data_IF_576253980258
#
_entry.id   IF_576253980258
#
_cell.length_a   1.000
_cell.length_b   1.000
_cell.length_c   1.000
_cell.angle_alpha   90.00
_cell.angle_beta   90.00
_cell.angle_gamma   90.00
#
_symmetry.space_group_name_H-M   'P 1'
#
loop_
_entity.id
_entity.type
_entity.pdbx_description
1 polymer ?
#
# COMPACT_ATOMS: atom_id res chain seq x y z
N UNK A 1 -0.17 53.45 -12.24
CA UNK A 1 0.57 51.96 -11.47
C UNK A 1 0.94 50.78 -12.38
N UNK A 2 2.52 51.18 -13.36
CA UNK A 2 2.49 49.64 -13.97
C UNK A 2 2.84 48.57 -12.94
N UNK A 3 2.23 47.50 -13.45
CA UNK A 3 2.03 46.13 -12.68
C UNK A 3 4.14 46.11 -12.89
N UNK A 4 4.94 45.19 -11.52
CA UNK A 4 6.10 44.78 -11.60
C UNK A 4 5.82 43.46 -12.42
N UNK A 5 6.80 43.02 -13.35
CA UNK A 5 6.88 42.13 -13.85
C UNK A 5 7.01 40.76 -12.24
N UNK A 6 7.53 40.63 -11.67
CA UNK A 6 6.95 40.03 -10.53
C UNK A 6 5.59 39.82 -10.03
N UNK A 7 4.67 40.91 -10.09
CA UNK A 7 3.47 40.76 -9.92
C UNK A 7 2.71 39.90 -11.11
N UNK A 8 3.07 40.33 -12.45
CA UNK A 8 2.59 39.62 -13.46
C UNK A 8 3.03 38.04 -13.27
N UNK A 9 4.25 37.42 -13.04
CA UNK A 9 4.48 36.23 -12.28
C UNK A 9 3.68 36.23 -11.38
N UNK A 10 3.82 36.19 -10.44
CA UNK A 10 2.79 35.97 -9.12
C UNK A 10 0.88 35.85 -9.27
N UNK A 11 0.78 36.69 -10.35
CA UNK A 11 -0.66 36.49 -10.82
C UNK A 11 -0.29 34.89 -11.59
N UNK A 12 0.47 34.74 -12.22
CA UNK A 12 0.29 33.67 -13.15
C UNK A 12 0.37 32.23 -12.22
N UNK A 13 1.09 32.48 -11.21
CA UNK A 13 0.71 31.18 -10.29
C UNK A 13 -0.27 31.33 -9.10
N UNK A 14 -1.34 32.23 -9.06
CA UNK A 14 -2.46 32.41 -8.39
C UNK A 14 -3.44 31.34 -9.27
N UNK A 15 -3.19 31.88 -10.62
CA UNK A 15 -4.03 31.17 -11.34
C UNK A 15 -3.65 29.83 -11.86
N UNK A 16 -2.44 29.19 -11.71
CA UNK A 16 -2.46 28.02 -11.93
C UNK A 16 -2.90 27.16 -10.37
N UNK A 17 -2.38 27.52 -9.43
CA UNK A 17 -2.76 26.90 -8.25
C UNK A 17 -4.53 26.70 -8.00
N UNK A 18 -5.07 28.21 -8.51
CA UNK A 18 -6.81 27.83 -8.81
C UNK A 18 -7.09 27.00 -9.76
N UNK A 19 -6.30 26.50 -10.97
CA UNK A 19 -6.32 25.38 -11.82
C UNK A 19 -5.94 23.93 -11.11
N UNK A 20 -5.24 23.79 -10.30
CA UNK A 20 -5.07 22.40 -9.39
C UNK A 20 -6.11 22.50 -8.95
N UNK A 21 -6.44 23.51 -7.20
CA UNK A 21 -7.65 23.32 -6.75
C UNK A 21 -8.82 22.90 -7.47
N UNK A 22 -9.35 23.12 -8.64
CA UNK A 22 -10.26 23.06 -9.34
C UNK A 22 -10.44 21.80 -9.97
N UNK A 23 -9.39 21.30 -10.41
CA UNK A 23 -9.02 19.81 -11.09
C UNK A 23 -8.68 18.92 -9.62
N UNK A 24 -8.23 19.11 -8.46
CA UNK A 24 -8.74 17.99 -7.41
C UNK A 24 -10.54 18.10 -6.95
N UNK A 25 -11.15 18.91 -7.26
CA UNK A 25 -12.06 19.15 -6.50
C UNK A 25 -12.63 18.13 -7.64
N UNK A 26 -12.80 18.46 -8.89
CA UNK A 26 -13.38 17.52 -10.16
C UNK A 26 -13.33 15.68 -9.50
N UNK A 27 -11.86 15.94 -9.45
CA UNK A 27 -11.53 14.41 -9.34
C UNK A 27 -11.84 13.41 -8.09
N UNK A 28 -12.03 14.49 -6.78
CA UNK A 28 -12.72 14.48 -5.68
C UNK A 28 -14.19 13.47 -5.82
N UNK A 29 -14.48 14.30 -6.96
CA UNK A 29 -16.49 14.00 -7.13
C UNK A 29 -16.60 12.75 -8.23
N UNK A 30 -15.86 12.89 -8.49
CA UNK A 30 -15.59 11.19 -9.38
C UNK A 30 -15.04 10.16 -8.95
N UNK A 31 -14.18 10.36 -7.93
CA UNK A 31 -14.01 9.49 -6.55
C UNK A 31 -15.21 9.21 -5.88
N UNK A 32 -15.93 10.04 -5.08
CA UNK A 32 -17.17 9.75 -4.28
C UNK A 32 -18.01 9.06 -5.06
N UNK A 33 -18.48 9.31 -6.40
CA UNK A 33 -19.24 8.54 -7.21
C UNK A 33 -18.88 7.22 -7.71
N UNK A 34 -17.33 6.65 -7.85
CA UNK A 34 -16.88 5.67 -7.95
C UNK A 34 -17.20 4.81 -6.95
N UNK A 35 -16.91 5.53 -5.45
CA UNK A 35 -17.51 4.79 -4.22
C UNK A 35 -18.83 4.35 -4.13
N UNK A 36 -19.82 5.24 -4.53
CA UNK A 36 -21.22 4.94 -4.48
C UNK A 36 -21.35 3.57 -5.15
N UNK A 37 -20.88 3.88 -6.61
CA UNK A 37 -21.28 2.65 -8.03
C UNK A 37 -20.49 1.21 -7.66
N UNK A 38 -19.41 1.44 -6.77
CA UNK A 38 -18.77 0.28 -6.14
C UNK A 38 -19.90 -0.42 -4.86
N UNK A 39 -20.15 -2.07 -5.54
CA UNK A 39 -20.47 -2.94 -4.31
C UNK A 39 -20.04 -3.54 -3.55
N UNK A 40 -18.69 -3.01 -3.44
CA UNK A 40 -17.40 -3.93 -2.32
C UNK A 40 -17.10 -2.32 -1.38
N UNK A 41 -16.61 -2.92 -0.28
CA UNK A 41 -16.78 -1.71 1.32
C UNK A 41 -14.91 -1.95 0.92
N UNK A 42 -14.65 -2.40 0.31
CA UNK A 42 -13.03 -2.08 -0.03
C UNK A 42 -11.89 -0.52 -0.63
N UNK A 43 -12.21 -0.05 0.18
CA UNK A 43 -11.87 1.68 -0.17
C UNK A 43 -10.02 1.73 -0.54
N UNK A 44 -9.33 0.95 -0.10
CA UNK A 44 -7.87 0.96 0.34
C UNK A 44 -7.50 0.03 -1.20
N UNK A 45 -6.97 0.36 -2.01
CA UNK A 45 -6.26 -0.52 -2.91
C UNK A 45 -5.33 0.23 -3.77
N UNK A 46 -4.03 -0.68 -2.80
CA UNK A 46 -3.14 -0.11 -3.09
C UNK A 46 -2.27 -0.36 -4.43
N UNK A 47 -2.92 -1.77 -4.91
CA UNK A 47 -2.40 -2.23 -6.52
C UNK A 47 -2.69 -0.79 -7.67
N UNK A 48 -4.19 -0.16 -7.53
CA UNK A 48 -4.35 0.63 -8.14
C UNK A 48 -3.42 2.31 -8.18
N UNK A 49 -3.58 2.23 -7.00
CA UNK A 49 -2.83 3.06 -6.65
C UNK A 49 -1.36 3.38 -7.10
N UNK A 50 -0.61 2.50 -6.56
CA UNK A 50 0.66 2.09 -7.90
C UNK A 50 0.91 2.13 -9.21
N UNK A 51 -0.31 1.60 -9.29
CA UNK A 51 -0.80 1.71 -11.31
C UNK A 51 -0.38 2.80 -11.65
N UNK A 52 -1.50 3.88 -11.05
CA UNK A 52 -1.53 5.45 -11.42
C UNK A 52 -0.18 6.43 -10.82
N UNK A 53 0.47 5.82 -10.16
CA UNK A 53 2.06 6.26 -9.24
C UNK A 53 2.87 6.12 -10.30
N UNK A 54 3.00 4.64 -11.19
CA UNK A 54 4.05 4.33 -11.97
C UNK A 54 3.62 5.09 -13.19
N UNK A 55 2.31 5.46 -13.91
CA UNK A 55 2.12 5.98 -14.68
C UNK A 55 2.37 7.54 -14.52
N UNK A 56 2.01 8.02 -13.59
CA UNK A 56 2.60 9.76 -13.00
C UNK A 56 3.81 9.62 -13.37
N UNK A 57 4.87 9.05 -12.46
CA UNK A 57 6.31 8.77 -12.75
C UNK A 57 6.78 8.64 -14.01
N UNK A 58 6.04 7.91 -15.06
CA UNK A 58 6.37 7.99 -16.42
C UNK A 58 6.63 8.93 -17.07
N UNK A 59 5.15 9.45 -16.58
CA UNK A 59 5.03 10.94 -17.26
C UNK A 59 5.80 12.58 -17.23
N UNK A 60 6.29 12.14 -15.78
CA UNK A 60 7.19 13.25 -15.47
C UNK A 60 8.44 13.26 -15.91
N UNK A 61 9.28 12.11 -16.41
CA UNK A 61 10.57 12.04 -16.91
C UNK A 61 11.18 12.72 -15.39
N UNK A 62 11.85 13.41 -15.47
CA UNK A 62 12.67 14.08 -14.61
C UNK A 62 12.28 15.78 -14.25
N UNK A 63 11.11 16.18 -14.45
CA UNK A 63 10.64 17.52 -14.21
C UNK A 63 11.02 17.82 -12.90
N UNK A 64 9.98 16.86 -11.76
CA UNK A 64 9.59 16.56 -10.47
C UNK A 64 10.77 15.77 -9.78
N UNK A 65 10.99 16.29 -8.40
CA UNK A 65 11.14 15.16 -8.19
C UNK A 65 10.17 14.17 -7.35
N UNK A 66 10.79 12.76 -7.65
CA UNK A 66 9.39 11.10 -7.75
C UNK A 66 8.75 11.22 -6.30
N UNK A 67 10.34 11.42 -4.93
CA UNK A 67 9.83 11.51 -4.00
C UNK A 67 8.11 12.47 -3.39
N UNK A 68 8.44 13.76 -4.24
CA UNK A 68 7.63 15.00 -4.36
C UNK A 68 6.38 14.40 -4.53
N UNK A 69 6.29 13.95 -5.64
CA UNK A 69 5.42 13.46 -6.91
C UNK A 69 4.99 11.96 -5.48
N UNK A 70 5.38 11.40 -5.07
CA UNK A 70 4.86 10.28 -4.43
C UNK A 70 4.22 10.53 -2.69
N UNK A 71 4.45 11.66 -2.31
CA UNK A 71 3.86 12.18 -1.04
C UNK A 71 2.80 12.95 -1.51
N UNK A 72 2.51 13.70 -2.63
CA UNK A 72 1.55 14.35 -2.95
C UNK A 72 0.33 13.46 -3.06
N UNK A 73 0.50 12.57 -4.03
CA UNK A 73 -0.21 11.50 -4.82
C UNK A 73 -0.95 10.75 -3.33
N UNK A 74 -0.12 10.48 -2.64
CA UNK A 74 -0.50 9.55 -1.80
C UNK A 74 -1.79 10.44 -0.54
N UNK A 75 -1.14 11.91 -0.26
CA UNK A 75 -2.04 12.80 0.49
C UNK A 75 -3.46 13.09 -0.62
N UNK A 76 -3.53 12.99 -1.58
CA UNK A 76 -4.94 12.95 -2.76
C UNK A 76 -5.42 11.83 -2.48
N UNK A 77 -5.00 10.47 -2.15
CA UNK A 77 -5.63 8.83 -2.24
C UNK A 77 -5.85 9.03 -1.01
N UNK A 78 -5.46 9.70 -0.03
CA UNK A 78 -5.94 9.16 1.71
C UNK A 78 -6.98 10.24 1.58
N UNK A 79 -6.84 11.34 0.87
CA UNK A 79 -8.20 12.14 1.21
C UNK A 79 -9.28 11.64 0.87
N UNK A 80 -9.24 10.67 -0.57
CA UNK A 80 -10.22 10.55 -0.81
C UNK A 80 -11.24 9.12 -0.53
N UNK A 81 -9.71 8.48 0.16
CA UNK A 81 -10.46 7.10 0.77
C UNK A 81 -11.34 7.48 2.32
N UNK A 82 -10.78 9.22 2.79
CA UNK A 82 -11.46 9.65 4.05
C UNK A 82 -12.89 10.36 3.76
N UNK A 83 -12.79 10.92 2.36
CA UNK A 83 -14.57 11.24 2.26
C UNK A 83 -15.34 10.17 2.35
N UNK A 84 -14.46 8.68 1.59
CA UNK A 84 -15.74 7.50 1.14
C UNK A 84 -15.50 6.70 2.78
N UNK A 85 -15.50 7.08 4.13
CA UNK A 85 -15.56 6.70 5.10
C UNK A 85 -14.15 6.25 5.71
N UNK A 86 -13.20 6.61 5.40
CA UNK A 86 -11.84 6.31 5.90
C UNK A 86 -11.49 4.93 6.10
N UNK A 87 -10.16 5.07 6.49
CA UNK A 87 -9.26 3.60 6.84
C UNK A 87 -8.97 3.61 7.95
N UNK A 88 -8.38 2.82 8.70
CA UNK A 88 -7.64 3.00 9.93
C UNK A 88 -7.00 1.95 10.08
N UNK A 89 -5.82 2.16 10.50
CA UNK A 89 -4.06 1.71 10.46
C UNK A 89 -4.49 1.41 12.47
N UNK A 90 -4.12 -0.17 12.50
CA UNK A 90 -3.94 -0.71 13.64
C UNK A 90 -2.16 -1.26 13.67
N UNK A 91 -1.71 -1.09 14.46
CA UNK A 91 0.03 -1.40 14.71
C UNK A 91 0.05 -2.28 16.12
N UNK A 92 1.17 -2.63 16.30
CA UNK A 92 1.62 -3.00 17.27
C UNK A 92 2.31 -1.66 17.72
N UNK A 93 2.64 -1.78 19.33
CA UNK A 93 3.44 -0.74 19.53
C UNK A 93 4.84 -0.59 19.08
N UNK A 94 5.56 -1.81 18.64
CA UNK A 94 6.87 -2.46 18.20
C UNK A 94 7.21 -1.15 16.88
N UNK A 95 5.96 -1.88 15.72
CA UNK A 95 5.91 -1.31 14.48
C UNK A 95 5.69 0.35 14.66
N UNK A 96 4.91 1.21 15.93
CA UNK A 96 4.43 2.01 15.43
C UNK A 96 6.12 3.09 16.02
N UNK A 97 6.52 3.04 17.23
CA UNK A 97 7.98 3.15 17.18
C UNK A 97 8.78 3.02 16.46
N UNK A 98 9.45 2.39 15.43
CA UNK A 98 10.40 1.46 14.74
C UNK A 98 9.91 2.26 13.44
N UNK A 99 8.57 2.56 12.69
CA UNK A 99 8.60 2.64 11.28
C UNK A 99 7.47 3.84 11.49
N UNK A 100 7.21 4.19 12.00
CA UNK A 100 5.96 5.60 11.64
C UNK A 100 6.70 6.55 10.48
N UNK A 101 7.75 6.68 10.60
CA UNK A 101 8.20 7.70 9.45
C UNK A 101 8.02 7.04 7.86
N UNK A 102 8.06 5.53 7.84
CA UNK A 102 7.57 5.07 6.53
C UNK A 102 6.28 4.74 6.36
N UNK A 103 5.57 5.08 7.49
CA UNK A 103 4.19 4.74 7.56
C UNK A 103 3.49 5.79 6.88
N UNK A 104 3.93 7.37 7.55
CA UNK A 104 3.64 8.53 6.92
C UNK A 104 3.88 8.54 5.28
N UNK A 105 5.35 8.55 5.29
CA UNK A 105 5.39 8.85 3.84
C UNK A 105 4.42 7.74 3.05
N UNK A 106 3.63 6.37 3.01
CA UNK A 106 3.19 5.71 2.64
C UNK A 106 1.78 6.80 2.53
N UNK A 107 1.35 6.74 3.49
CA UNK A 107 -0.42 6.64 3.75
C UNK A 107 -0.36 8.32 4.40
N UNK A 108 0.30 9.45 4.25
CA UNK A 108 0.08 10.82 4.35
C UNK A 108 0.11 10.72 6.06
N UNK A 109 0.12 12.21 6.84
CA UNK A 109 0.28 12.11 7.91
C UNK A 109 -1.46 12.24 8.45
N UNK A 110 -2.31 12.28 8.23
CA UNK A 110 -4.08 12.54 8.15
C UNK A 110 -4.38 10.94 8.32
N UNK A 111 -3.73 9.82 8.42
CA UNK A 111 -4.05 8.71 8.88
C UNK A 111 -4.46 8.06 9.88
N UNK A 112 -5.72 7.78 10.53
CA UNK A 112 -5.73 7.75 11.86
C UNK A 112 -5.02 6.19 12.22
N UNK A 113 -4.21 6.41 13.57
CA UNK A 113 -2.99 5.29 14.45
C UNK A 113 -3.82 4.56 15.47
N UNK A 114 -4.35 3.46 15.14
CA UNK A 114 -4.55 2.71 16.59
C UNK A 114 -3.56 2.04 16.54
N UNK A 115 -2.72 1.83 18.22
CA UNK A 115 -1.87 1.07 18.80
C UNK A 115 -2.69 -0.20 19.41
N UNK A 116 -2.16 -1.07 19.41
CA UNK A 116 -1.63 -2.11 20.51
C UNK A 116 -0.78 -3.38 20.81
N UNK A 117 -0.75 -3.78 21.77
CA UNK A 117 -0.31 -4.27 22.83
C UNK A 117 0.46 -5.29 21.81
N UNK A 118 -0.13 -6.05 20.62
CA UNK A 118 0.75 -7.14 20.47
C UNK A 118 0.33 -7.13 18.59
N UNK A 119 1.04 -8.05 17.69
CA UNK A 119 0.82 -8.10 16.09
C UNK A 119 -0.63 -9.09 16.38
N UNK A 120 -1.01 -9.65 16.95
CA UNK A 120 -1.99 -10.85 16.99
C UNK A 120 -3.12 -10.29 17.22
N UNK A 121 -3.50 -9.16 18.19
CA UNK A 121 -4.14 -8.29 18.31
C UNK A 121 -4.54 -7.22 17.48
N UNK A 122 -3.64 -6.94 16.69
CA UNK A 122 -3.58 -6.52 15.38
C UNK A 122 -4.31 -6.73 14.43
N UNK A 123 -3.85 -8.21 14.30
CA UNK A 123 -4.65 -9.31 12.79
C UNK A 123 -5.78 -9.27 13.44
N UNK A 124 -5.96 -9.34 14.65
CA UNK A 124 -7.94 -9.80 15.05
C UNK A 124 -8.44 -8.61 14.85
N UNK A 125 -7.97 -7.78 15.47
CA UNK A 125 -9.08 -6.36 14.91
C UNK A 125 -9.18 -6.39 13.16
N UNK A 126 -8.29 -6.56 12.26
CA UNK A 126 -8.66 -6.69 11.02
C UNK A 126 -9.33 -7.85 10.93
N UNK A 127 -9.08 -8.68 11.36
CA UNK A 127 -10.49 -9.62 10.76
C UNK A 127 -11.35 -9.34 11.26
N UNK A 128 -12.13 -8.58 12.16
CA UNK A 128 -13.26 -8.31 12.86
C UNK A 128 -13.67 -7.33 12.19
N UNK A 129 -12.99 -5.96 11.79
CA UNK A 129 -13.39 -4.91 11.23
C UNK A 129 -13.95 -4.47 9.95
N UNK A 130 -14.18 -3.41 9.91
CA UNK A 130 -14.19 -3.00 8.53
C UNK A 130 -13.72 -1.76 8.25
N UNK A 131 -12.73 -2.01 6.66
CA UNK A 131 -11.64 -0.59 6.55
C UNK A 131 -10.78 -0.42 7.76
N UNK A 132 -10.23 -1.54 7.98
CA UNK A 132 -9.25 -1.54 8.83
C UNK A 132 -7.94 -2.58 8.38
N UNK A 133 -7.17 -1.77 8.06
CA UNK A 133 -5.58 -2.36 8.28
C UNK A 133 -4.79 -2.17 9.09
N UNK A 134 -3.58 -3.27 8.88
CA UNK A 134 -2.74 -3.35 9.90
C UNK A 134 -1.34 -3.82 8.96
N UNK A 135 -0.05 -3.05 9.70
CA UNK A 135 1.01 -3.40 9.50
C UNK A 135 2.26 -4.16 10.00
N UNK A 136 2.56 -5.04 9.78
CA UNK A 136 3.73 -6.09 10.13
C UNK A 136 4.63 -6.25 9.43
N UNK A 137 6.13 -6.43 10.55
CA UNK A 137 7.40 -7.00 9.93
C UNK A 137 7.28 -7.73 8.45
N UNK A 138 7.93 -7.23 7.26
CA UNK A 138 7.55 -8.31 6.33
C UNK A 138 8.33 -9.86 6.73
N UNK A 139 7.16 -10.59 6.26
CA UNK A 139 7.75 -12.38 6.60
C UNK A 139 9.65 -12.54 6.37
N UNK A 140 9.92 -13.23 7.49
CA UNK A 140 11.06 -14.06 7.74
C UNK A 140 11.43 -14.58 8.72
N UNK A 141 12.53 -15.00 9.01
CA UNK A 141 12.53 -15.92 9.96
C UNK A 141 12.82 -15.61 11.30
N UNK A 142 13.29 -13.67 11.71
CA UNK A 142 13.50 -13.14 12.59
C UNK A 142 12.21 -13.68 13.95
N UNK A 143 12.72 -13.33 14.92
CA UNK A 143 11.75 -13.75 16.24
C UNK A 143 11.16 -12.33 15.60
N UNK A 144 9.56 -12.26 15.90
CA UNK A 144 8.62 -11.03 15.38
C UNK A 144 7.74 -10.82 14.06
N UNK A 145 8.74 -11.67 13.16
CA UNK A 145 8.09 -11.49 12.05
C UNK A 145 8.12 -12.73 11.71
N UNK A 146 7.42 -13.90 12.17
CA UNK A 146 7.01 -15.14 12.21
C UNK A 146 5.34 -15.67 12.35
N UNK A 147 4.90 -13.67 12.34
CA UNK A 147 3.31 -13.73 12.73
C UNK A 147 2.57 -14.53 11.21
N UNK A 148 3.22 -14.86 9.72
CA UNK A 148 2.51 -15.14 9.15
C UNK A 148 2.09 -16.90 9.39
N UNK A 149 2.78 -17.56 10.35
CA UNK A 149 2.18 -18.48 10.19
C UNK A 149 0.79 -18.61 11.10
N UNK A 150 0.15 -17.54 11.61
CA UNK A 150 -1.04 -17.58 12.17
C UNK A 150 -2.27 -18.30 11.97
N UNK A 151 -2.88 -19.29 12.48
CA UNK A 151 -3.81 -19.49 11.66
C UNK A 151 -5.23 -18.67 10.95
N UNK A 152 -5.33 -17.62 11.90
CA UNK A 152 -6.12 -16.17 11.12
C UNK A 152 -6.15 -15.59 10.29
N UNK A 153 -4.92 -16.07 9.68
CA UNK A 153 -4.17 -15.37 8.33
C UNK A 153 -4.83 -15.80 7.02
N UNK A 154 -6.07 -17.15 7.86
CA UNK A 154 -6.61 -17.61 6.84
C UNK A 154 -7.72 -17.07 5.72
N UNK A 155 -8.07 -16.16 6.63
CA UNK A 155 -9.10 -14.66 5.74
C UNK A 155 -8.45 -13.61 5.88
N UNK A 156 -7.29 -13.23 5.60
CA UNK A 156 -6.72 -12.09 5.83
C UNK A 156 -5.68 -12.17 4.48
N UNK A 157 -5.66 -11.05 3.45
CA UNK A 157 -4.57 -10.79 2.54
C UNK A 157 -3.08 -10.02 2.80
N UNK A 158 -2.00 -10.34 2.37
CA UNK A 158 -1.14 -9.16 2.37
C UNK A 158 -1.06 -8.40 1.05
N UNK A 159 -1.25 -7.25 0.81
CA UNK A 159 -1.76 -6.77 -0.37
C UNK A 159 -0.99 -5.28 -0.67
N UNK A 160 0.12 -5.10 0.37
CA UNK A 160 1.65 -4.16 -0.02
C UNK A 160 2.41 -4.54 0.98
N UNK A 161 3.80 -4.06 0.08
CA UNK A 161 4.84 -3.86 0.99
C UNK A 161 5.58 -2.59 0.96
N UNK A 162 6.00 -2.08 1.98
CA UNK A 162 7.00 -0.74 2.51
C UNK A 162 8.25 -1.36 2.30
N UNK A 163 9.03 0.13 2.18
CA UNK A 163 8.46 0.78 1.36
C UNK A 163 8.03 0.61 -0.02
N UNK A 164 7.18 1.46 -0.87
CA UNK A 164 7.03 1.31 -2.33
C UNK A 164 7.85 1.82 -2.78
N UNK A 165 8.85 2.76 -2.90
CA UNK A 165 10.08 3.00 -3.58
C UNK A 165 11.29 2.26 -2.96
N UNK A 166 11.86 1.38 -3.59
CA UNK A 166 13.07 0.81 -3.21
C UNK A 166 14.34 1.10 -3.98
N UNK A 167 15.41 1.19 -3.57
CA UNK A 167 16.82 1.44 -3.86
C UNK A 167 17.12 -0.03 -4.26
N UNK A 168 17.59 -0.23 -5.78
CA UNK A 168 18.05 -1.44 -6.03
C UNK A 168 18.72 -2.47 -5.26
N UNK A 169 18.56 -3.75 -4.91
CA UNK A 169 18.98 -4.74 -3.87
C UNK A 169 18.49 -4.90 -2.27
N UNK A 170 17.20 -3.92 -1.91
CA UNK A 170 16.78 -4.16 -0.97
C UNK A 170 15.63 -4.55 -1.29
N UNK A 171 15.68 -5.13 0.04
CA UNK A 171 13.97 -6.04 0.37
C UNK A 171 12.99 -5.31 1.19
N UNK A 172 11.91 -5.01 1.08
CA UNK A 172 10.65 -4.56 2.00
C UNK A 172 10.78 -5.17 3.50
N UNK A 173 11.09 -4.21 4.34
CA UNK A 173 11.07 -3.89 5.72
C UNK A 173 9.54 -3.99 6.10
N UNK A 174 8.20 -3.91 5.75
CA UNK A 174 7.13 -4.09 6.47
C UNK A 174 5.81 -4.77 4.89
N UNK A 175 4.97 -5.25 5.63
CA UNK A 175 4.08 -5.93 5.10
C UNK A 175 2.28 -5.33 5.40
N UNK A 176 1.38 -4.89 4.56
CA UNK A 176 0.07 -4.32 4.58
C UNK A 176 -1.16 -5.65 4.65
N UNK A 177 -1.46 -5.98 5.76
CA UNK A 177 -2.87 -6.53 5.22
C UNK A 177 -4.42 -6.67 5.62
N UNK A 178 -4.81 -7.14 4.89
CA UNK A 178 -6.14 -6.73 5.03
C UNK A 178 -6.90 -7.64 4.68
N UNK A 179 -8.04 -7.80 5.56
CA UNK A 179 -9.34 -8.71 5.04
C UNK A 179 -10.09 -8.44 3.46
N UNK A 180 -9.95 -7.80 2.99
CA UNK A 180 -10.09 -7.65 0.99
C UNK A 180 -8.84 -8.25 0.09
N UNK A 181 -9.47 -9.08 -0.22
CA UNK A 181 -8.14 -9.66 -1.61
C UNK A 181 -8.47 -8.44 -2.44
N UNK A 182 -6.79 -8.26 -2.80
CA UNK A 182 -6.89 -7.51 -3.83
C UNK A 182 -6.88 -7.86 -5.15
N UNK A 183 -7.32 -7.05 -6.17
CA UNK A 183 -7.39 -7.30 -7.46
C UNK A 183 -5.88 -7.55 -7.63
N UNK A 184 -5.98 -7.92 -8.93
CA UNK A 184 -4.50 -8.29 -9.57
C UNK A 184 -4.68 -7.19 -10.82
N UNK A 185 -3.40 -6.46 -10.76
CA UNK A 185 -2.47 -5.59 -11.76
C UNK A 185 -1.61 -6.28 -12.62
N UNK A 186 -1.07 -5.04 -13.61
CA UNK A 186 -0.26 -5.71 -14.22
C UNK A 186 1.02 -5.86 -13.62
N UNK A 187 1.84 -4.89 -12.93
CA UNK A 187 2.55 -5.30 -12.10
C UNK A 187 2.15 -5.57 -10.77
N UNK A 188 1.86 -7.08 -10.17
CA UNK A 188 1.52 -7.41 -9.16
C UNK A 188 2.69 -8.25 -9.12
N UNK A 189 3.09 -8.82 -7.96
CA UNK A 189 3.37 -10.15 -7.46
C UNK A 189 2.94 -10.80 -7.10
N UNK A 190 2.77 -11.98 -6.29
CA UNK A 190 1.87 -12.98 -5.61
C UNK A 190 3.14 -13.52 -4.37
N UNK A 191 2.32 -14.01 -3.25
CA UNK A 191 2.80 -14.87 -2.07
C UNK A 191 2.01 -16.22 -1.97
N UNK A 192 2.70 -16.79 -2.14
CA UNK A 192 1.52 -18.19 -1.65
C UNK A 192 2.13 -18.31 -0.88
N UNK A 193 1.10 -18.95 0.74
CA UNK A 193 1.73 -20.31 1.17
C UNK A 193 1.94 -21.53 1.24
N UNK A 194 2.28 -22.65 1.91
CA UNK A 194 2.44 -23.81 1.43
C UNK A 194 3.07 -24.78 2.70
N UNK A 195 2.44 -25.44 2.92
CA UNK A 195 2.69 -26.86 3.85
C UNK A 195 4.13 -27.81 3.58
N UNK A 196 4.08 -28.01 2.48
CA UNK A 196 5.17 -28.56 1.63
C UNK A 196 6.12 -27.91 0.66
N UNK A 197 7.33 -28.15 0.75
CA UNK A 197 8.31 -27.43 -0.18
C UNK A 197 7.98 -27.96 -1.52
N UNK A 198 7.83 -26.33 -2.35
CA UNK A 198 7.55 -26.70 -3.46
C UNK A 198 8.64 -26.28 -4.63
N UNK A 199 9.08 -26.78 -5.63
CA UNK A 199 9.89 -26.92 -7.12
C UNK A 199 9.61 -26.72 -7.89
N UNK A 200 9.59 -25.53 -8.46
CA UNK A 200 8.89 -24.55 -9.63
C UNK A 200 10.46 -23.50 -9.71
N UNK A 201 10.61 -23.28 -10.85
CA UNK A 201 11.40 -22.67 -11.44
C UNK A 201 11.21 -20.74 -11.11
N UNK A 202 10.17 -20.35 -11.72
CA UNK A 202 8.95 -19.44 -11.01
C UNK A 202 8.97 -18.94 -9.90
N UNK A 203 9.42 -19.83 -8.59
CA UNK A 203 8.97 -19.42 -7.40
C UNK A 203 9.98 -19.09 -6.56
N UNK A 204 9.98 -17.78 -5.84
CA UNK A 204 11.12 -17.70 -4.62
C UNK A 204 10.97 -17.77 -3.65
N UNK A 205 12.12 -18.85 -3.06
CA UNK A 205 11.37 -18.85 -1.12
C UNK A 205 11.72 -17.54 -0.64
N UNK A 206 11.01 -16.95 -0.06
CA UNK A 206 11.19 -15.87 0.67
C UNK A 206 11.65 -16.25 2.48
N UNK A 207 11.01 -17.61 2.87
CA UNK A 207 11.23 -17.70 4.19
C UNK A 207 10.38 -19.22 4.53
N UNK A 208 10.87 -19.60 5.50
CA UNK A 208 10.11 -20.43 5.94
C UNK A 208 9.75 -20.96 7.43
N UNK A 209 8.95 -21.74 7.66
CA UNK A 209 9.10 -22.40 9.96
C UNK A 209 8.88 -23.70 9.53
N UNK A 210 8.99 -24.29 10.77
CA UNK A 210 8.81 -25.47 10.96
C UNK A 210 7.21 -26.36 10.17
N UNK A 211 6.12 -25.44 9.59
CA UNK A 211 5.26 -25.82 9.16
C UNK A 211 5.05 -25.43 8.07
N UNK A 212 5.42 -24.49 7.77
CA UNK A 212 5.21 -23.60 6.64
C UNK A 212 6.34 -22.74 5.81
N UNK A 213 6.17 -22.61 4.50
CA UNK A 213 7.03 -22.45 2.99
C UNK A 213 6.05 -21.11 2.88
N UNK A 214 6.81 -19.98 2.53
CA UNK A 214 6.74 -19.05 1.93
C UNK A 214 6.95 -18.57 0.82
N UNK A 215 6.52 -18.51 -0.30
CA UNK A 215 6.96 -17.98 -1.50
C UNK A 215 6.42 -16.79 -2.49
N UNK A 216 7.35 -16.19 -3.06
CA UNK A 216 7.28 -14.93 -4.15
C UNK A 216 7.08 -15.57 -5.71
N UNK A 217 6.10 -15.15 -6.59
CA UNK A 217 6.08 -15.18 -7.75
C UNK A 217 5.69 -14.22 -8.81
N UNK A 218 6.18 -13.89 -10.31
CA UNK A 218 5.59 -12.79 -10.63
C UNK A 218 4.81 -13.15 -11.50
N UNK A 219 4.35 -14.21 -11.46
CA UNK A 219 3.22 -15.19 -12.09
C UNK A 219 2.00 -15.76 -11.31
N UNK A 220 0.69 -15.66 -11.45
CA UNK A 220 -0.28 -15.98 -11.01
C UNK A 220 -0.17 -18.08 -11.50
N UNK A 221 0.24 -18.97 -10.21
CA UNK A 221 0.99 -20.55 -10.19
C UNK A 221 -0.82 -20.73 -9.72
N UNK A 222 -1.58 -21.71 -10.40
CA UNK A 222 -2.07 -22.76 -10.18
C UNK A 222 -1.76 -24.01 -9.25
N UNK A 223 -1.26 -24.30 -8.37
CA UNK A 223 -1.30 -25.25 -8.26
C UNK A 223 -2.21 -25.33 -6.52
N UNK A 224 -2.73 -26.69 -6.27
CA UNK A 224 -3.96 -27.14 -5.49
C UNK A 224 -3.20 -27.13 -4.01
N UNK A 225 -1.78 -27.13 -3.78
CA UNK A 225 -0.68 -26.77 -2.65
C UNK A 225 -0.39 -25.40 -2.17
N UNK A 226 -0.73 -24.65 -3.07
CA UNK A 226 -0.55 -22.96 -2.84
C UNK A 226 -1.59 -22.37 -2.28
N UNK A 227 -1.95 -21.89 -1.11
CA UNK A 227 -2.81 -20.77 -0.74
C UNK A 227 -2.19 -19.71 -1.29
N UNK A 228 -3.18 -18.56 -2.14
CA UNK A 228 -2.76 -17.19 -2.23
C UNK A 228 -2.79 -16.58 -0.56
N UNK A 229 -1.28 -16.09 -0.58
CA UNK A 229 -1.16 -15.44 1.15
C UNK A 229 -1.34 -13.66 0.74
N UNK A 230 -1.18 -13.15 -0.42
CA UNK A 230 -1.12 -11.90 -0.70
C UNK A 230 -0.67 -11.57 -2.07
N UNK A 231 -1.83 -10.64 -2.75
CA UNK A 231 -1.06 -10.00 -4.51
C UNK A 231 -0.62 -8.72 -4.08
N UNK A 232 0.54 -8.31 -4.37
CA UNK A 232 0.74 -7.28 -4.20
C UNK A 232 1.85 -6.32 -5.23
N UNK A 233 1.47 -5.25 -5.33
CA UNK A 233 2.23 -4.37 -6.42
C UNK A 233 3.52 -4.24 -6.32
N UNK A 234 4.22 -5.10 -7.30
CA UNK A 234 5.94 -4.38 -7.23
C UNK A 234 6.33 -2.81 -6.91
N UNK A 235 7.56 -3.06 -6.17
CA UNK A 235 8.23 -2.34 -5.77
C UNK A 235 8.60 -1.07 -7.06
N UNK A 236 8.67 0.17 -6.70
CA UNK A 236 9.30 1.01 -7.92
C UNK A 236 10.58 1.37 -7.23
N UNK A 237 11.38 0.69 -8.51
CA UNK A 237 13.07 0.59 -8.41
C UNK A 237 13.37 2.06 -9.22
N UNK A 238 14.68 2.69 -8.15
CA UNK A 238 15.24 4.03 -8.72
C UNK A 238 16.59 3.48 -9.19
#
# INVERSE_FOLDING_TARGET
MFMSQIDKLRKQIDKIDFQILNLLKKRSKIAENIGKEKKSNNLFRPERQASILRNILKKNGNNLNPLFILSFWRSIFLSQINVQGGIKLILSNNISKKYIKTIYDYFSHDIEIITMKSNSKALEKVYNGKNILTILPYPSNNKGAKWWTNKRLEKLYAIAALPFFLRKKKSPSLIIISKYKPEIEKDSYFLYKSKYPIRDKNMILETKSNKYYLYRSNNMINNNDLKIFGILPKHYES
#
